data_IF_511369986905
#
_entry.id   IF_511369986905
#
_cell.length_a   1.000
_cell.length_b   1.000
_cell.length_c   1.000
_cell.angle_alpha   90.00
_cell.angle_beta   90.00
_cell.angle_gamma   90.00
#
_symmetry.space_group_name_H-M   'P 1'
#
loop_
_entity.id
_entity.type
_entity.pdbx_description
1 polymer ?
#
# COMPACT_ATOMS: atom_id res chain seq x y z
N UNK A 1 1.06 3.33 0.09
CA UNK A 1 -0.71 3.54 -0.59
C UNK A 1 -1.26 2.13 -0.20
N UNK A 2 -1.29 1.20 -0.73
CA UNK A 2 -1.62 0.24 -0.71
C UNK A 2 -1.95 -0.52 0.66
N UNK A 3 -0.92 -0.41 1.47
CA UNK A 3 -0.66 -1.11 2.42
C UNK A 3 -1.53 -0.20 3.91
N UNK A 4 -1.64 1.04 3.60
CA UNK A 4 -2.35 1.92 4.53
C UNK A 4 -4.06 1.53 4.64
N UNK A 5 -4.20 1.65 3.02
CA UNK A 5 -5.70 1.20 2.62
C UNK A 5 -5.92 -0.28 3.70
N UNK A 6 -5.37 -1.18 3.38
CA UNK A 6 -5.05 -2.54 4.00
C UNK A 6 -5.06 -2.49 5.41
N UNK A 7 -4.24 -1.57 6.45
CA UNK A 7 -4.54 -1.07 7.64
C UNK A 7 -5.69 -0.44 7.98
N UNK A 8 -6.58 0.47 7.16
CA UNK A 8 -7.40 0.98 7.35
C UNK A 8 -9.04 -0.17 7.40
N UNK A 9 -8.80 -1.13 6.59
CA UNK A 9 -9.86 -1.88 5.92
C UNK A 9 -9.45 -3.28 7.49
N UNK A 10 -8.69 -3.74 7.70
CA UNK A 10 -8.11 -4.30 9.12
C UNK A 10 -8.57 -4.13 9.90
N UNK A 11 -8.60 -2.85 10.33
CA UNK A 11 -9.53 -2.15 11.56
C UNK A 11 -10.94 -2.32 11.55
N UNK A 12 -11.72 -3.05 10.45
CA UNK A 12 -12.68 -3.08 10.69
C UNK A 12 -13.53 -4.58 10.36
N UNK A 13 -12.40 -4.91 9.29
CA UNK A 13 -12.45 -6.60 8.96
C UNK A 13 -11.19 -7.25 9.14
N UNK A 14 -11.06 -7.48 10.29
CA UNK A 14 -9.60 -8.04 10.47
C UNK A 14 -9.38 -9.22 9.48
N UNK A 15 -10.51 -10.20 8.96
CA UNK A 15 -10.06 -11.76 8.30
C UNK A 15 -9.90 -11.34 7.13
N UNK A 16 -9.67 -10.19 6.13
CA UNK A 16 -9.97 -9.26 5.03
C UNK A 16 -8.64 -9.13 5.40
N UNK A 17 -7.81 -8.72 6.00
CA UNK A 17 -6.06 -8.82 6.82
C UNK A 17 -5.90 -9.87 6.37
N UNK A 18 -5.98 -10.98 7.44
CA UNK A 18 -5.54 -12.00 7.16
C UNK A 18 -5.35 -12.70 6.49
N UNK A 19 -6.90 -13.20 5.83
CA UNK A 19 -6.54 -13.79 4.26
C UNK A 19 -5.90 -12.99 3.11
N UNK A 20 -5.43 -12.12 3.17
CA UNK A 20 -4.71 -10.97 2.44
C UNK A 20 -2.65 -11.22 2.70
N UNK A 21 -2.89 -11.36 3.88
CA UNK A 21 -1.36 -12.08 4.12
C UNK A 21 -0.99 -13.20 3.98
N UNK A 22 -2.21 -14.21 4.06
CA UNK A 22 -2.01 -15.41 3.75
C UNK A 22 -1.68 -15.59 2.10
N UNK A 23 -2.42 -15.03 1.18
CA UNK A 23 -2.12 -15.06 -0.21
C UNK A 23 -0.93 -14.27 -0.62
N UNK A 24 -0.27 -13.19 0.03
CA UNK A 24 0.73 -12.82 -0.29
C UNK A 24 1.99 -13.58 0.03
N UNK A 25 2.08 -14.14 1.14
CA UNK A 25 2.80 -15.07 1.64
C UNK A 25 2.91 -16.29 0.98
N UNK A 26 1.95 -16.91 0.43
CA UNK A 26 1.96 -17.83 -0.31
C UNK A 26 2.07 -17.46 -1.67
N UNK A 27 2.05 -16.37 -2.22
CA UNK A 27 2.49 -16.10 -3.80
C UNK A 27 4.06 -15.57 -3.77
N UNK A 28 4.55 -15.02 -2.49
CA UNK A 28 5.77 -14.96 -2.16
C UNK A 28 6.41 -16.27 -2.39
N UNK A 29 6.30 -17.34 -1.51
CA UNK A 29 6.52 -18.73 -0.92
C UNK A 29 6.87 -19.32 -2.77
N UNK A 30 6.15 -19.05 -3.68
CA UNK A 30 5.98 -19.43 -4.94
C UNK A 30 6.89 -18.43 -6.03
N UNK A 31 6.57 -17.24 -5.58
CA UNK A 31 7.78 -16.62 -6.28
C UNK A 31 9.61 -16.56 -6.19
N UNK A 32 9.21 -16.95 -5.23
CA UNK A 32 10.82 -17.57 -4.51
C UNK A 32 11.09 -18.80 -5.52
N UNK A 33 10.60 -19.94 -5.07
CA UNK A 33 10.41 -21.15 -5.59
C UNK A 33 10.49 -21.19 -6.94
N UNK A 34 10.42 -21.03 -7.88
CA UNK A 34 10.24 -20.52 -9.23
C UNK A 34 11.31 -19.32 -9.79
N UNK A 35 12.07 -19.14 -8.66
CA UNK A 35 13.18 -17.74 -8.91
C UNK A 35 12.57 -17.08 -10.04
N UNK A 36 11.15 -16.14 -9.58
CA UNK A 36 10.32 -15.12 -10.53
C UNK A 36 10.63 -13.96 -9.64
N UNK A 37 12.23 -13.25 -10.18
CA UNK A 37 12.50 -12.09 -9.84
C UNK A 37 11.62 -10.87 -9.21
N UNK A 38 11.05 -10.62 -10.34
CA UNK A 38 9.88 -9.48 -10.32
C UNK A 38 8.78 -9.46 -9.69
N UNK A 39 7.73 -11.05 -9.55
CA UNK A 39 6.84 -11.41 -8.64
C UNK A 39 7.60 -10.91 -7.21
N UNK A 40 8.63 -11.90 -6.88
CA UNK A 40 9.60 -11.87 -5.40
C UNK A 40 9.55 -10.16 -4.81
N UNK A 41 10.01 -9.35 -5.80
CA UNK A 41 10.48 -7.91 -5.36
C UNK A 41 9.21 -7.15 -5.60
N UNK A 42 8.16 -7.57 -5.96
CA UNK A 42 6.62 -6.69 -5.78
C UNK A 42 5.95 -7.43 -4.32
N UNK A 43 5.89 -9.00 -4.33
CA UNK A 43 5.40 -9.25 -2.95
C UNK A 43 6.73 -8.82 -1.48
N UNK A 44 7.88 -8.86 -1.78
CA UNK A 44 8.72 -8.60 -0.62
C UNK A 44 8.21 -7.46 -0.40
N UNK A 45 8.39 -6.28 -0.89
CA UNK A 45 8.06 -4.70 -0.89
C UNK A 45 6.85 -4.66 -0.50
N UNK A 46 5.38 -5.74 -0.88
CA UNK A 46 4.50 -5.70 -0.16
C UNK A 46 3.92 -5.72 1.09
N UNK A 47 5.14 -6.95 1.72
CA UNK A 47 4.99 -7.49 2.74
C UNK A 47 5.43 -6.25 3.56
N UNK A 48 6.88 -5.71 3.98
CA UNK A 48 7.34 -4.92 4.04
C UNK A 48 6.85 -3.53 4.41
N UNK A 49 5.78 -3.17 3.83
CA UNK A 49 5.02 -1.91 3.86
C UNK A 49 3.66 -2.68 5.07
N UNK A 50 3.38 -4.03 4.54
CA UNK A 50 2.02 -4.70 5.73
C UNK A 50 2.93 -4.71 7.05
N UNK A 51 3.81 -5.12 7.13
CA UNK A 51 4.80 -4.81 8.69
C UNK A 51 4.66 -3.31 9.02
N UNK A 52 4.89 -2.51 8.44
CA UNK A 52 5.45 -1.37 8.63
C UNK A 52 4.23 -0.44 9.16
N UNK A 53 2.91 -0.93 8.25
CA UNK A 53 1.50 -0.27 9.28
C UNK A 53 0.62 -1.35 10.10
N UNK A 54 1.53 -2.49 10.93
CA UNK A 54 1.27 -3.42 11.69
C UNK A 54 0.56 -3.95 11.36
N UNK A 55 0.17 -4.09 10.04
CA UNK A 55 -0.63 -5.36 9.45
C UNK A 55 -0.48 -6.93 9.68
N UNK A 56 1.13 -7.04 9.80
CA UNK A 56 1.66 -8.05 9.42
C UNK A 56 2.46 -7.84 11.19
N UNK A 57 2.91 -8.99 11.45
CA UNK A 57 4.05 -9.22 13.06
C UNK A 57 5.24 -9.27 12.20
N UNK A 58 5.92 -8.57 12.61
CA UNK A 58 7.46 -8.33 12.48
C UNK A 58 7.93 -10.16 12.41
N UNK A 59 7.75 -10.57 12.79
CA UNK A 59 8.43 -12.12 12.61
C UNK A 59 8.29 -12.68 11.12
N UNK A 60 7.27 -12.57 10.26
CA UNK A 60 7.73 -12.69 9.26
C UNK A 60 8.41 -11.97 8.26
N UNK A 61 8.64 -10.69 8.64
CA UNK A 61 10.11 -10.02 8.33
C UNK A 61 11.31 -10.83 8.33
N UNK A 62 11.57 -11.22 9.71
CA UNK A 62 13.06 -11.99 10.14
C UNK A 62 13.01 -13.46 9.43
N UNK A 63 12.01 -14.08 9.16
CA UNK A 63 11.69 -15.33 8.60
C UNK A 63 12.20 -15.11 7.28
N UNK A 64 11.09 -13.96 6.89
CA UNK A 64 11.57 -14.12 5.22
C UNK A 64 13.33 -13.34 4.81
N UNK A 65 13.90 -12.59 5.81
CA UNK A 65 15.31 -12.30 5.66
C UNK A 65 16.00 -13.41 6.34
N UNK A 66 15.74 -13.71 7.10
CA UNK A 66 16.49 -15.56 7.41
C UNK A 66 16.88 -16.47 5.94
N UNK A 67 15.76 -16.57 5.59
CA UNK A 67 15.46 -17.52 4.08
C UNK A 67 16.39 -17.23 3.18
N UNK A 68 16.34 -15.53 2.42
CA UNK A 68 17.10 -14.95 1.72
C UNK A 68 18.80 -14.88 1.72
N UNK A 69 18.48 -15.15 3.07
CA UNK A 69 20.05 -14.76 3.69
C UNK A 69 20.95 -16.14 4.12
N UNK A 70 20.08 -17.73 4.14
CA UNK A 70 20.80 -18.67 4.64
C UNK A 70 21.91 -19.03 3.42
N UNK A 71 21.17 -18.94 2.00
CA UNK A 71 22.29 -19.16 0.55
C UNK A 71 22.52 -18.19 0.19
N UNK A 72 23.18 -17.33 0.28
CA UNK A 72 23.35 -15.45 0.00
C UNK A 72 23.91 -16.05 -1.94
N UNK A 73 23.04 -15.86 -2.75
CA UNK A 73 23.23 -15.19 -3.70
C UNK A 73 22.83 -13.64 -4.14
N UNK A 74 23.67 -13.51 -5.42
CA UNK A 74 23.34 -11.89 -5.75
C UNK A 74 21.98 -10.90 -5.66
N UNK A 75 20.90 -12.18 -5.98
CA UNK A 75 20.26 -11.44 -6.40
C UNK A 75 18.86 -11.91 -4.87
N UNK A 76 19.12 -12.83 -4.03
CA UNK A 76 19.00 -12.87 -2.84
C UNK A 76 19.09 -11.56 -1.90
N UNK A 77 20.43 -11.44 -2.05
CA UNK A 77 21.04 -10.26 -1.54
C UNK A 77 20.50 -9.24 -1.78
N UNK A 78 20.44 -8.45 -2.90
CA UNK A 78 20.00 -7.69 -3.40
C UNK A 78 18.40 -7.73 -2.97
N UNK A 79 17.86 -8.56 -3.08
CA UNK A 79 16.42 -8.20 -2.67
C UNK A 79 16.13 -8.08 -1.29
N UNK A 80 17.32 -9.21 -0.14
CA UNK A 80 16.96 -8.77 1.26
C UNK A 80 17.52 -6.94 1.46
N UNK A 81 18.31 -6.98 0.93
CA UNK A 81 18.89 -5.26 0.77
C UNK A 81 17.80 -4.70 0.59
N UNK A 82 17.13 -4.56 -0.61
CA UNK A 82 15.58 -4.18 -0.33
C UNK A 82 14.96 -3.74 0.22
N UNK A 83 14.12 -5.05 0.62
CA UNK A 83 13.29 -5.13 1.46
C UNK A 83 13.83 -4.65 3.42
N UNK A 84 15.59 -4.93 3.45
CA UNK A 84 15.71 -4.09 4.98
C UNK A 84 15.63 -2.44 4.63
N UNK A 85 15.63 -1.87 3.69
CA UNK A 85 15.46 -0.43 3.87
C UNK A 85 14.07 0.04 3.35
N UNK A 86 12.97 -0.68 3.29
CA UNK A 86 11.69 -0.48 3.38
C UNK A 86 11.53 -0.49 4.64
N UNK A 87 11.91 -1.45 5.20
CA UNK A 87 11.18 -2.04 7.00
C UNK A 87 11.77 -1.59 7.85
N UNK A 88 13.24 -1.25 7.66
CA UNK A 88 14.36 -1.69 8.41
C UNK A 88 14.11 -0.61 9.80
N UNK A 89 13.73 0.57 9.35
CA UNK A 89 12.99 1.53 10.72
C UNK A 89 12.19 0.86 11.40
N UNK A 90 11.24 0.43 11.43
CA UNK A 90 9.64 -0.12 11.96
C UNK A 90 10.81 -1.39 12.62
N UNK A 91 11.43 -2.35 11.83
CA UNK A 91 11.98 -3.40 12.83
C UNK A 91 13.38 -2.90 13.85
N UNK A 92 13.70 -1.34 13.67
CA UNK A 92 14.69 -1.36 14.64
C UNK A 92 13.84 -1.03 15.60
N UNK A 93 12.75 -0.48 15.84
CA UNK A 93 11.84 -0.26 16.79
C UNK A 93 11.62 -0.83 17.69
N UNK A 94 10.39 -2.39 16.72
CA UNK A 94 10.18 -3.22 17.39
C UNK A 94 10.87 -4.45 17.67
N UNK A 95 12.02 -5.02 17.21
CA UNK A 95 12.75 -5.94 17.24
C UNK A 95 14.19 -5.56 16.74
N UNK A 96 14.71 -4.51 17.59
CA UNK A 96 16.28 -4.34 17.40
C UNK A 96 17.30 -6.14 17.61
N UNK A 97 16.89 -6.20 18.45
CA UNK A 97 17.58 -7.74 18.36
C UNK A 97 17.64 -8.86 16.99
N UNK A 98 16.67 -8.79 16.85
CA UNK A 98 16.52 -9.22 15.34
C UNK A 98 17.05 -8.34 13.93
N UNK A 99 16.71 -7.59 14.07
CA UNK A 99 17.50 -6.53 13.31
C UNK A 99 19.09 -6.45 13.35
N UNK A 100 19.67 -6.15 14.46
CA UNK A 100 20.89 -5.88 14.43
C UNK A 100 21.77 -7.50 14.86
N UNK A 101 21.29 -7.93 15.89
CA UNK A 101 21.68 -9.36 15.98
C UNK A 101 22.12 -10.08 15.00
N UNK A 102 21.02 -10.54 14.35
CA UNK A 102 21.02 -11.79 13.19
C UNK A 102 21.02 -11.21 11.77
N UNK A 103 20.17 -10.32 11.32
CA UNK A 103 20.10 -9.53 9.79
C UNK A 103 21.71 -8.75 9.73
N UNK A 104 22.15 -8.26 10.21
CA UNK A 104 23.26 -6.96 10.16
C UNK A 104 24.73 -8.10 10.35
N UNK A 105 24.36 -8.93 11.62
CA UNK A 105 25.62 -9.93 11.64
C UNK A 105 25.75 -10.96 10.32
N UNK A 106 24.34 -11.05 9.94
CA UNK A 106 24.36 -12.58 8.52
C UNK A 106 25.27 -11.34 7.53
N UNK A 107 24.75 -10.34 7.24
CA UNK A 107 25.46 -9.53 6.09
C UNK A 107 26.87 -8.85 6.27
N UNK A 108 26.95 -8.88 7.56
CA UNK A 108 28.77 -8.57 7.78
C UNK A 108 29.25 -9.98 7.45
N UNK A 109 28.65 -11.05 7.85
CA UNK A 109 29.96 -12.61 7.50
C UNK A 109 29.63 -12.64 5.79
N UNK A 110 28.63 -12.50 5.02
CA UNK A 110 28.62 -12.04 3.31
C UNK A 110 29.89 -11.15 3.49
N UNK A 111 29.60 -9.90 3.78
CA UNK A 111 31.07 -9.24 3.12
C UNK A 111 32.43 -9.81 3.47
N UNK A 112 32.36 -10.62 4.59
CA UNK A 112 33.87 -11.13 4.68
C UNK A 112 34.23 -12.59 4.07
N UNK A 113 33.05 -13.16 3.62
CA UNK A 113 33.55 -14.58 2.49
C UNK A 113 33.44 -13.80 1.64
N UNK A 114 33.02 -12.96 0.98
CA UNK A 114 33.58 -11.96 -0.29
C UNK A 114 33.63 -12.86 -1.98
N UNK A 115 32.52 -14.19 -1.46
CA UNK A 115 31.90 -14.75 -2.30
C UNK A 115 30.97 -14.37 -3.42
N UNK A 116 30.12 -12.89 -3.05
CA UNK A 116 29.40 -11.99 -4.09
C UNK A 116 30.14 -11.34 -5.01
N UNK A 117 29.12 -10.60 -5.98
CA UNK A 117 29.78 -9.46 -6.48
C UNK A 117 29.74 -8.36 -6.27
N UNK A 118 31.36 -7.25 -6.81
CA UNK A 118 31.27 -6.39 -5.89
C UNK A 118 29.96 -5.26 -6.44
N UNK A 119 29.16 -5.65 -6.68
CA UNK A 119 28.20 -4.73 -7.14
C UNK A 119 27.16 -4.86 -5.48
N UNK A 120 27.14 -6.19 -5.25
CA UNK A 120 26.39 -6.55 -3.80
C UNK A 120 26.94 -6.37 -3.11
N UNK A 121 28.46 -6.18 -2.94
CA UNK A 121 28.76 -5.73 -1.68
C UNK A 121 28.95 -4.31 -1.50
N UNK A 122 29.21 -3.31 -2.37
CA UNK A 122 27.96 -1.77 -2.21
C UNK A 122 27.09 -1.80 -1.81
N UNK A 123 25.84 -2.66 -2.32
CA UNK A 123 24.93 -2.76 -1.85
C UNK A 123 24.48 -2.70 -0.36
N UNK A 124 25.56 -3.34 0.37
CA UNK A 124 25.22 -4.16 1.92
C UNK A 124 25.97 -3.09 2.51
N UNK A 125 27.21 -2.34 2.05
CA UNK A 125 27.78 -1.27 2.69
C UNK A 125 27.18 0.21 3.02
N UNK A 126 26.37 0.52 1.68
CA UNK A 126 24.87 0.81 1.54
C UNK A 126 23.77 1.18 2.60
N UNK A 127 23.77 -0.05 2.69
CA UNK A 127 23.00 -0.49 3.66
C UNK A 127 23.06 -0.30 5.63
N UNK A 128 24.76 -0.56 5.52
CA UNK A 128 25.53 -0.30 6.93
C UNK A 128 25.44 1.16 6.79
N UNK A 129 25.30 2.22 5.80
CA UNK A 129 25.29 3.50 6.11
C UNK A 129 23.60 3.96 6.64
N UNK A 130 22.81 3.45 5.87
CA UNK A 130 21.24 3.60 6.03
C UNK A 130 21.44 3.49 7.56
N UNK A 131 21.91 2.34 8.11
CA UNK A 131 21.24 1.68 9.71
C UNK A 131 22.29 3.03 10.59
N UNK A 132 23.02 3.18 10.32
CA UNK A 132 24.39 4.36 11.08
C UNK A 132 23.51 5.62 10.96
N UNK A 133 22.74 6.20 9.92
CA UNK A 133 21.60 7.26 10.17
C UNK A 133 20.87 6.42 10.54
N UNK A 134 20.23 5.61 11.19
CA UNK A 134 19.07 5.33 11.94
C UNK A 134 17.70 5.42 10.53
N UNK A 135 18.18 5.22 9.59
CA UNK A 135 17.10 5.15 8.33
C UNK A 135 16.18 6.05 8.51
N UNK A 136 17.04 7.64 8.76
CA UNK A 136 16.34 8.69 9.01
C UNK A 136 15.56 9.21 6.83
N UNK A 137 16.20 8.49 6.10
CA UNK A 137 15.66 8.79 4.95
C UNK A 137 14.76 7.57 4.53
N UNK A 138 14.31 6.92 5.12
CA UNK A 138 13.40 5.52 5.20
C UNK A 138 12.52 5.32 6.28
N UNK A 139 11.80 6.34 6.27
CA UNK A 139 10.51 5.79 7.51
C UNK A 139 9.59 4.75 7.05
N UNK A 140 9.33 4.23 8.24
CA UNK A 140 8.41 3.28 8.55
C UNK A 140 7.23 3.68 7.22
N UNK A 141 6.59 4.52 7.98
CA UNK A 141 5.30 5.34 7.44
C UNK A 141 5.52 6.59 7.23
N UNK A 142 4.92 6.82 6.04
CA UNK A 142 4.91 8.94 5.81
C UNK A 142 3.61 8.95 6.91
N UNK A 143 3.72 10.12 6.80
CA UNK A 143 2.60 11.02 7.77
C UNK A 143 1.02 11.19 6.93
N UNK A 144 1.11 11.04 5.58
CA UNK A 144 0.01 10.98 4.81
C UNK A 144 -0.65 9.72 4.92
N UNK A 145 0.12 8.60 5.15
CA UNK A 145 -0.63 7.64 5.28
C UNK A 145 -0.83 6.92 6.65
N UNK A 146 -0.09 7.08 7.61
CA UNK A 146 -0.90 6.71 9.16
C UNK A 146 -2.00 7.35 9.53
N UNK A 147 -3.05 6.67 8.79
CA UNK A 147 -4.18 7.08 8.90
C UNK A 147 -5.41 5.99 10.11
N UNK A 148 -4.12 4.56 10.86
CA UNK A 148 -4.82 3.79 12.00
C UNK A 148 -4.09 4.00 13.47
N UNK A 149 -5.05 5.31 14.27
CA UNK A 149 -4.32 4.70 15.63
C UNK A 149 -4.06 3.83 16.29
N UNK A 150 -2.53 3.56 16.99
CA UNK A 150 -2.16 2.30 17.32
C UNK A 150 -2.91 1.31 18.44
N UNK A 151 -3.96 2.20 18.85
CA UNK A 151 -5.16 1.28 19.70
C UNK A 151 -6.19 0.54 18.53
N UNK A 152 -6.48 0.65 17.38
CA UNK A 152 -7.07 0.02 16.52
C UNK A 152 -6.61 -1.00 15.54
N UNK A 153 -5.15 -0.84 15.70
CA UNK A 153 -3.93 -1.81 15.03
C UNK A 153 -4.13 -3.14 14.95
N UNK A 154 -4.54 -4.14 14.93
CA UNK A 154 -4.85 -5.62 14.42
C UNK A 154 -3.33 -6.17 13.58
N UNK A 155 -2.91 -6.96 14.48
CA UNK A 155 -1.66 -7.43 13.80
C UNK A 155 -1.54 -8.98 13.54
N UNK A 156 -1.70 -9.40 12.91
CA UNK A 156 -1.28 -11.20 12.42
C UNK A 156 -0.39 -11.55 12.36
N UNK A 157 -0.09 -12.61 12.92
CA UNK A 157 0.45 -13.44 13.13
C UNK A 157 1.19 -14.89 12.42
N UNK A 158 1.39 -14.79 11.54
CA UNK A 158 1.39 -15.64 10.46
C UNK A 158 2.52 -16.35 10.23
N UNK A 159 3.55 -17.41 9.85
CA UNK A 159 4.70 -17.92 9.60
C UNK A 159 4.82 -18.49 8.05
N UNK A 160 6.15 -17.84 7.63
CA UNK A 160 6.35 -18.68 6.63
C UNK A 160 6.50 -20.07 6.19
N UNK A 161 6.65 -20.98 7.18
CA UNK A 161 6.89 -22.25 7.25
C UNK A 161 5.39 -23.06 7.43
N UNK A 162 4.47 -22.51 7.96
CA UNK A 162 3.21 -22.94 7.62
C UNK A 162 2.54 -23.11 6.63
N UNK A 163 1.74 -24.09 6.62
CA UNK A 163 0.61 -24.41 5.62
C UNK A 163 -0.20 -23.67 5.06
N UNK A 164 -0.66 -23.08 4.38
CA UNK A 164 -1.29 -21.14 3.74
C UNK A 164 -2.49 -22.06 3.10
N UNK A 165 -3.68 -21.44 3.68
CA UNK A 165 -4.72 -22.05 2.95
C UNK A 165 -5.07 -20.48 2.40
N UNK A 166 -4.92 -20.25 0.49
CA UNK A 166 -5.43 -19.33 0.59
C UNK A 166 -6.86 -18.81 0.23
N UNK A 167 -7.92 -19.87 0.94
CA UNK A 167 -9.41 -19.78 0.55
C UNK A 167 -9.76 -19.15 -0.95
N UNK A 168 -9.23 -19.63 -2.11
CA UNK A 168 -9.54 -19.89 -3.43
C UNK A 168 -10.93 -19.90 -3.94
N UNK A 169 -11.48 -20.66 -2.66
CA UNK A 169 -12.94 -21.01 -2.99
C UNK A 169 -14.08 -19.98 -2.69
N UNK A 170 -13.35 -19.18 -2.08
CA UNK A 170 -14.27 -17.60 -1.57
C UNK A 170 -13.95 -16.54 -2.92
N UNK A 171 -13.25 -16.79 -4.30
CA UNK A 171 -12.85 -15.92 -5.31
C UNK A 171 -14.21 -16.82 -6.39
N UNK A 172 -14.42 -17.77 -6.19
CA UNK A 172 -15.72 -18.11 -6.85
C UNK A 172 -17.36 -18.34 -6.50
N UNK A 173 -18.10 -17.45 -7.39
CA UNK A 173 -19.39 -16.88 -7.16
C UNK A 173 -20.10 -18.39 -6.96
N UNK A 174 -20.87 -18.26 -5.86
CA UNK A 174 -21.65 -19.59 -5.05
C UNK A 174 -22.74 -19.00 -4.74
N UNK A 175 -24.01 -19.63 -5.04
CA UNK A 175 -25.24 -19.37 -4.22
C UNK A 175 -25.11 -19.52 -2.77
N UNK A 176 -25.55 -18.41 -1.89
CA UNK A 176 -25.28 -18.31 -0.70
C UNK A 176 -27.21 -18.95 -0.14
N UNK A 177 -27.30 -19.89 0.53
CA UNK A 177 -28.57 -20.46 0.87
C UNK A 177 -29.63 -19.42 1.94
N UNK A 178 -28.56 -18.67 2.65
CA UNK A 178 -29.03 -17.33 3.30
C UNK A 178 -28.44 -16.07 2.72
N UNK A 179 -28.50 -15.46 1.74
CA UNK A 179 -28.15 -14.87 0.80
C UNK A 179 -28.98 -13.66 1.45
N UNK A 180 -30.24 -13.31 1.89
CA UNK A 180 -30.99 -12.47 2.16
C UNK A 180 -30.77 -11.58 3.77
N UNK A 181 -30.09 -12.64 4.44
CA UNK A 181 -29.60 -12.67 6.00
C UNK A 181 -28.47 -11.91 6.21
N UNK A 182 -27.49 -12.67 5.14
CA UNK A 182 -26.00 -12.10 5.19
C UNK A 182 -26.01 -10.43 4.37
N UNK A 183 -26.60 -10.45 3.18
CA UNK A 183 -27.03 -9.41 2.57
C UNK A 183 -27.74 -7.78 3.74
N UNK A 184 -28.32 -8.29 4.87
CA UNK A 184 -29.39 -7.96 6.03
C UNK A 184 -28.19 -6.99 6.85
N UNK A 185 -27.08 -8.31 7.28
CA UNK A 185 -26.10 -8.32 8.59
C UNK A 185 -24.61 -7.63 8.16
N UNK A 186 -24.74 -7.38 6.32
CA UNK A 186 -23.56 -6.21 5.86
C UNK A 186 -23.80 -5.17 5.66
N UNK A 187 -25.31 -4.39 5.27
CA UNK A 187 -26.24 -3.70 5.72
C UNK A 187 -25.56 -2.95 7.18
N UNK A 188 -26.67 -3.46 7.79
CA UNK A 188 -26.21 -3.16 9.47
C UNK A 188 -24.68 -2.62 9.46
N UNK A 189 -23.82 -3.98 9.60
CA UNK A 189 -22.23 -3.50 9.25
C UNK A 189 -21.67 -1.91 9.05
N UNK A 190 -22.35 -1.80 7.61
CA UNK A 190 -22.21 -1.07 7.17
C UNK A 190 -22.34 0.51 7.68
N UNK A 191 -24.29 0.19 7.55
CA UNK A 191 -24.53 1.57 8.76
C UNK A 191 -23.61 1.92 9.86
N UNK A 192 -23.29 0.72 10.24
CA UNK A 192 -22.30 0.93 11.78
C UNK A 192 -21.10 1.73 11.68
N UNK A 193 -20.56 1.17 10.57
CA UNK A 193 -18.91 1.52 10.43
C UNK A 193 -19.21 3.23 10.03
N UNK A 194 -20.16 3.78 8.96
CA UNK A 194 -20.27 4.82 8.04
C UNK A 194 -20.49 6.16 8.49
N UNK A 195 -21.99 5.26 9.07
CA UNK A 195 -23.30 6.31 9.65
C UNK A 195 -24.35 6.28 8.68
N UNK A 196 -25.31 6.47 9.47
CA UNK A 196 -26.70 6.90 8.75
C UNK A 196 -26.75 7.86 7.06
N UNK A 197 -25.84 8.26 7.19
CA UNK A 197 -25.38 9.17 6.05
C UNK A 197 -25.41 8.96 4.59
N UNK A 198 -25.11 7.87 4.56
CA UNK A 198 -25.36 7.15 3.73
C UNK A 198 -26.53 6.58 3.17
N UNK A 199 -28.14 6.80 3.54
CA UNK A 199 -28.80 7.21 2.76
C UNK A 199 -29.64 8.14 1.98
N UNK A 200 -28.71 8.67 1.92
CA UNK A 200 -29.27 10.04 1.73
C UNK A 200 -28.85 10.17 -0.23
N UNK A 201 -28.50 9.47 -0.82
CA UNK A 201 -27.18 9.51 -2.08
C UNK A 201 -28.17 7.73 -2.88
N UNK A 202 -29.26 7.14 -1.95
CA UNK A 202 -29.41 5.96 -2.99
C UNK A 202 -31.18 6.26 -3.52
N UNK A 203 -30.98 7.44 -3.83
CA UNK A 203 -32.54 7.91 -4.78
C UNK A 203 -32.46 8.39 -5.87
N UNK A 204 -32.29 6.85 -6.66
CA UNK A 204 -32.76 7.08 -8.22
C UNK A 204 -32.77 6.33 -8.91
N UNK A 205 -33.72 5.25 -9.55
CA UNK A 205 -34.29 4.54 -10.38
C UNK A 205 -33.94 3.35 -11.04
N UNK A 206 -34.60 2.23 -10.28
CA UNK A 206 -34.40 1.32 -11.07
C UNK A 206 -35.86 1.19 -11.90
N UNK A 207 -36.21 2.12 -12.75
CA UNK A 207 -36.42 1.82 -14.06
C UNK A 207 -36.39 0.62 -14.89
N UNK A 208 -36.65 -0.76 -15.05
CA UNK A 208 -36.61 -1.47 -15.84
C UNK A 208 -36.65 -1.47 -17.20
N UNK A 209 -35.62 -0.89 -17.97
CA UNK A 209 -36.02 -1.22 -19.95
C UNK A 209 -34.70 -2.70 -20.30
N UNK A 210 -35.60 -3.62 -20.61
CA UNK A 210 -35.06 -4.65 -21.40
C UNK A 210 -35.39 -4.64 -22.86
N UNK A 211 -34.41 -4.06 -23.47
CA UNK A 211 -34.33 -4.82 -25.03
C UNK A 211 -33.24 -4.45 -25.84
N UNK A 212 -32.44 -5.85 -25.93
CA UNK A 212 -31.44 -5.90 -26.84
C UNK A 212 -31.54 -5.10 -28.52
N UNK A 213 -30.40 -4.68 -28.59
CA UNK A 213 -30.05 -4.85 -30.13
C UNK A 213 -29.09 -4.36 -30.78
N UNK A 214 -27.80 -4.60 -31.47
CA UNK A 214 -26.43 -4.83 -31.67
C UNK A 214 -25.80 -3.99 -32.49
N UNK A 215 -24.88 -3.93 -32.60
CA UNK A 215 -23.89 -3.05 -33.63
C UNK A 215 -23.22 -1.36 -33.63
N UNK A 216 -21.92 -1.64 -33.66
CA UNK A 216 -20.75 -0.61 -34.12
C UNK A 216 -20.16 0.39 -33.09
N UNK A 217 -18.84 0.48 -33.60
CA UNK A 217 -18.04 0.72 -32.78
C UNK A 217 -18.09 2.14 -33.55
N UNK A 218 -17.88 3.43 -32.85
CA UNK A 218 -16.95 4.77 -32.89
C UNK A 218 -16.62 5.10 -32.06
N UNK A 219 -15.28 5.55 -31.47
CA UNK A 219 -14.29 6.26 -30.43
C UNK A 219 -14.76 7.35 -30.63
N UNK A 220 -15.59 8.00 -29.60
CA UNK A 220 -15.40 9.55 -29.07
C UNK A 220 -14.94 9.72 -27.95
N UNK A 221 -13.80 10.50 -28.74
CA UNK A 221 -13.05 11.32 -27.36
C UNK A 221 -13.75 12.17 -26.88
N UNK A 222 -14.96 12.17 -25.61
CA UNK A 222 -15.28 13.61 -25.41
C UNK A 222 -14.40 14.48 -24.84
N UNK A 223 -14.51 15.87 -25.61
CA UNK A 223 -13.58 16.51 -24.54
C UNK A 223 -14.50 17.17 -23.47
N UNK A 224 -14.19 17.05 -22.42
CA UNK A 224 -14.48 17.80 -20.79
C UNK A 224 -14.28 18.72 -21.26
N UNK A 225 -15.57 19.59 -21.60
CA UNK A 225 -15.40 21.23 -21.81
C UNK A 225 -15.45 21.72 -20.52
N UNK A 226 -14.47 21.76 -19.38
CA UNK A 226 -14.33 22.56 -18.10
C UNK A 226 -15.46 23.92 -18.14
N UNK A 227 -16.52 23.98 -17.86
CA UNK A 227 -17.49 25.06 -17.62
C UNK A 227 -16.89 26.37 -16.48
N UNK A 228 -16.09 27.04 -16.46
CA UNK A 228 -15.92 27.61 -15.03
C UNK A 228 -16.98 28.60 -15.00
N UNK A 229 -17.43 28.37 -13.73
CA UNK A 229 -18.55 28.96 -12.99
C UNK A 229 -17.51 30.24 -11.70
N UNK A 230 -16.66 30.20 -12.16
CA UNK A 230 -16.09 30.72 -10.72
C UNK A 230 -15.66 32.25 -10.72
N UNK A 231 -16.21 32.71 -12.61
CA UNK A 231 -15.91 33.89 -12.62
C UNK A 231 -14.59 34.57 -12.86
N UNK A 232 -13.55 33.74 -12.30
CA UNK A 232 -12.28 33.74 -12.04
C UNK A 232 -11.32 35.36 -12.99
N UNK A 233 -11.42 34.74 -14.20
CA UNK A 233 -10.98 35.52 -15.25
C UNK A 233 -11.40 36.95 -15.14
N UNK A 234 -13.00 37.24 -14.84
CA UNK A 234 -13.69 38.54 -14.67
C UNK A 234 -12.97 39.17 -13.45
N UNK A 235 -12.93 38.70 -12.18
CA UNK A 235 -12.76 39.49 -11.45
C UNK A 235 -11.22 39.96 -11.38
N UNK A 236 -10.30 38.96 -11.80
CA UNK A 236 -8.86 39.17 -12.48
C UNK A 236 -8.75 40.61 -12.89
N UNK A 237 -9.77 40.67 -14.42
CA UNK A 237 -10.03 42.01 -14.98
C UNK A 237 -9.98 43.02 -14.63
N UNK A 238 -10.84 43.21 -13.38
CA UNK A 238 -11.78 43.77 -12.55
C UNK A 238 -10.43 44.91 -11.82
N UNK A 239 -9.48 43.87 -10.87
CA UNK A 239 -8.87 43.83 -10.56
C UNK A 239 -7.55 44.85 -11.42
N UNK A 240 -6.95 44.51 -12.23
CA UNK A 240 -6.42 44.92 -12.91
C UNK A 240 -6.57 46.05 -13.64
N UNK A 241 -7.79 46.14 -14.24
CA UNK A 241 -8.27 47.67 -14.72
C UNK A 241 -7.97 48.76 -13.69
N UNK A 242 -8.61 48.50 -12.33
CA UNK A 242 -8.88 49.14 -10.91
C UNK A 242 -7.37 49.68 -10.77
N UNK A 243 -6.23 48.86 -10.32
CA UNK A 243 -5.37 48.93 -10.33
C UNK A 243 -4.44 49.72 -11.05
N UNK A 244 -4.75 49.68 -12.70
CA UNK A 244 -4.11 50.30 -13.44
C UNK A 244 -4.86 52.26 -13.77
N UNK A 245 -5.89 52.20 -13.33
CA UNK A 245 -6.94 52.74 -13.12
C UNK A 245 -6.02 53.84 -11.86
N UNK A 246 -5.67 53.26 -10.68
CA UNK A 246 -5.65 53.55 -9.49
C UNK A 246 -4.30 54.22 -9.64
N UNK A 247 -3.28 53.31 -10.28
CA UNK A 247 -1.75 53.63 -10.41
C UNK A 247 -1.51 54.61 -11.04
N UNK A 248 -2.28 55.26 -12.67
CA UNK A 248 -1.88 56.05 -13.14
C UNK A 248 -2.64 57.64 -12.63
N UNK A 249 -1.96 58.05 -12.11
CA UNK A 249 -1.99 59.59 -11.82
C UNK A 249 -2.28 60.76 -13.40
N UNK A 250 -3.30 61.43 -12.76
CA UNK A 250 -3.87 62.09 -13.81
C UNK A 250 -5.11 61.90 -14.88
N UNK A 251 -6.37 61.89 -13.88
CA UNK A 251 -7.65 62.04 -14.76
C UNK A 251 -7.71 63.50 -15.03
N UNK A 252 -7.69 63.87 -16.08
CA UNK A 252 -7.69 65.39 -16.35
C UNK A 252 -9.47 65.81 -16.62
N UNK A 253 -9.51 66.84 -15.35
CA UNK A 253 -10.51 67.36 -15.17
C UNK A 253 -11.48 68.23 -16.59
N UNK A 254 -12.46 67.97 -17.14
CA UNK A 254 -13.11 68.81 -17.47
C UNK A 254 -14.63 68.49 -17.07
#
# INVERSE_FOLDING_TARGET
>A
MIAALVAVVNTKFPEVGDLLLRRILLQLKRAYKRNDKPQLLAAVKFIAHLVNQQVAHEIVALELLTILLEKPTDDSVEVAVGFVKESGSKLQDVSPRGLHGDIFERFRGILHEGEIDKRVQFLIEGLFAIRKAQFQGYPAVRPELDLVEEEDQLTHEVSLDEEIDPETSLDVFKPDPNFLESERRYEELKKTILGDESEDEDGSNAESDDDEDDDEEEEEEEQMEIRDETETNLINLRRTIYLTIMSSVDFVAT
#
